data_IF_757354867892
#
_entry.id   IF_757354867892
#
_cell.length_a   1.000
_cell.length_b   1.000
_cell.length_c   1.000
_cell.angle_alpha   90.00
_cell.angle_beta   90.00
_cell.angle_gamma   90.00
#
_symmetry.space_group_name_H-M   'P 1'
#
loop_
_entity.id
_entity.type
_entity.pdbx_description
1 polymer ?
#
# COMPACT_ATOMS: atom_id res chain seq x y z
N UNK A 1 -8.80 6.24 -19.62
CA UNK A 1 -8.37 5.46 -18.01
C UNK A 1 -7.19 4.46 -17.56
N UNK A 2 -6.36 5.08 -17.00
CA UNK A 2 -5.02 4.19 -16.64
C UNK A 2 -5.52 3.16 -15.66
N UNK A 3 -5.90 2.19 -16.28
CA UNK A 3 -5.77 1.12 -15.43
C UNK A 3 -4.59 0.53 -14.72
N UNK A 4 -4.41 0.92 -13.08
CA UNK A 4 -3.20 0.98 -12.24
C UNK A 4 -3.49 -0.25 -11.66
N UNK A 5 -2.78 -1.17 -12.35
CA UNK A 5 -2.57 -2.86 -11.72
C UNK A 5 -2.43 -2.67 -10.70
N UNK A 6 -2.14 -2.24 -9.66
CA UNK A 6 -1.43 -2.20 -7.99
C UNK A 6 -2.20 -0.91 -7.25
N UNK A 7 -3.39 -0.77 -7.03
CA UNK A 7 -3.94 0.35 -6.60
C UNK A 7 -3.09 0.79 -4.91
N UNK A 8 -2.64 -0.15 -4.36
CA UNK A 8 -1.62 -0.04 -3.58
C UNK A 8 -0.71 -0.63 -3.24
N UNK A 9 0.85 -0.08 -3.03
CA UNK A 9 2.25 -0.71 -2.35
C UNK A 9 2.34 -1.22 -0.99
N UNK A 10 2.56 -2.56 -1.17
CA UNK A 10 3.24 -2.38 0.60
C UNK A 10 4.62 -2.41 0.93
N UNK A 11 5.02 -1.62 2.13
CA UNK A 11 6.30 -1.15 2.70
C UNK A 11 6.51 -1.23 3.61
N UNK A 12 7.57 -1.81 4.06
CA UNK A 12 8.08 -1.77 5.37
C UNK A 12 8.69 -0.69 6.22
N UNK A 13 8.22 -0.23 7.13
CA UNK A 13 8.45 0.90 7.83
C UNK A 13 8.08 1.07 9.76
N UNK A 14 8.92 1.23 9.95
CA UNK A 14 9.19 1.42 11.31
C UNK A 14 8.70 0.12 12.77
N UNK A 15 9.37 -1.02 12.07
CA UNK A 15 8.76 -2.62 12.53
C UNK A 15 7.37 -2.93 12.08
N UNK A 16 7.00 -2.34 11.30
CA UNK A 16 5.47 -2.72 10.73
C UNK A 16 5.52 -2.58 9.29
N UNK A 17 4.70 -3.49 8.58
CA UNK A 17 4.17 -3.46 7.24
C UNK A 17 3.39 -2.55 6.61
N UNK A 18 3.15 -1.52 6.11
CA UNK A 18 2.58 -0.50 5.95
C UNK A 18 1.91 -0.67 4.60
N UNK A 19 1.12 -0.25 3.85
CA UNK A 19 0.38 -0.01 2.39
C UNK A 19 0.19 1.52 2.26
N UNK A 20 0.74 1.83 1.09
CA UNK A 20 0.53 3.29 0.63
C UNK A 20 0.21 3.45 -0.55
N UNK A 21 -0.60 4.29 -1.41
CA UNK A 21 -1.09 4.65 -2.20
C UNK A 21 -0.30 5.49 -3.41
N UNK A 22 1.35 5.79 -2.86
CA UNK A 22 2.46 6.89 -3.56
C UNK A 22 2.69 6.18 -4.30
N UNK A 23 3.33 6.88 -5.56
CA UNK A 23 3.66 6.44 -6.36
C UNK A 23 5.26 5.72 -6.26
N UNK A 24 5.72 5.03 -6.94
CA UNK A 24 6.88 4.31 -6.71
C UNK A 24 7.90 4.99 -7.49
N UNK A 25 9.01 5.21 -7.43
CA UNK A 25 9.86 5.61 -8.43
C UNK A 25 9.39 4.19 -9.84
N UNK A 26 9.87 4.62 -11.32
CA UNK A 26 9.46 3.90 -12.70
C UNK A 26 10.20 2.69 -12.26
N UNK A 27 9.91 1.53 -12.75
CA UNK A 27 10.44 0.45 -12.89
C UNK A 27 10.90 -0.45 -11.54
N UNK A 28 10.90 0.21 -10.33
CA UNK A 28 11.10 -0.10 -8.92
C UNK A 28 9.98 -0.43 -8.50
N UNK A 29 10.19 -2.29 -8.08
CA UNK A 29 9.48 -3.64 -7.29
C UNK A 29 9.13 -3.02 -5.77
N UNK A 30 9.99 -2.32 -5.52
CA UNK A 30 9.71 -1.59 -3.88
C UNK A 30 10.09 -0.01 -3.54
N UNK A 31 9.36 0.58 -2.97
CA UNK A 31 10.56 1.86 -2.17
C UNK A 31 11.77 1.39 -1.96
N UNK A 32 12.87 2.03 -2.49
CA UNK A 32 13.97 1.99 -1.77
C UNK A 32 14.07 2.28 -0.55
N UNK A 33 14.95 2.09 0.28
CA UNK A 33 14.82 2.52 1.78
C UNK A 33 15.34 3.76 1.97
N UNK A 34 15.19 4.36 2.95
CA UNK A 34 15.26 5.85 2.99
C UNK A 34 13.82 7.01 2.36
N UNK A 35 13.04 6.24 1.35
CA UNK A 35 11.89 6.77 0.85
C UNK A 35 11.07 7.67 1.66
N UNK A 36 10.73 8.62 2.15
CA UNK A 36 9.33 8.92 2.78
C UNK A 36 8.41 8.66 1.93
N UNK A 37 7.47 8.29 2.87
CA UNK A 37 6.01 7.59 2.58
C UNK A 37 5.13 8.22 3.14
N UNK A 38 3.95 8.50 2.68
CA UNK A 38 2.71 8.41 3.54
C UNK A 38 1.87 7.09 3.08
N UNK A 39 1.86 6.29 4.16
CA UNK A 39 1.08 5.12 4.30
C UNK A 39 -0.21 5.64 4.86
N UNK A 40 -1.72 4.33 4.22
CA UNK A 40 -3.03 4.92 4.60
C UNK A 40 -3.26 4.58 6.03
N UNK A 41 -2.14 4.59 7.20
CA UNK A 41 -2.01 4.84 8.51
C UNK A 41 -2.09 6.27 8.76
N UNK A 42 -2.10 7.23 7.82
CA UNK A 42 -1.44 8.85 7.80
C UNK A 42 -0.31 9.15 8.12
N UNK A 43 0.31 8.30 9.01
CA UNK A 43 2.03 8.48 9.32
C UNK A 43 2.76 8.64 8.50
N UNK A 44 3.60 9.47 8.68
CA UNK A 44 4.94 9.96 7.21
C UNK A 44 6.02 9.56 7.80
N UNK A 45 6.43 7.92 7.12
CA UNK A 45 7.35 7.09 7.64
C UNK A 45 8.53 6.89 6.44
N UNK A 46 9.71 6.22 6.93
CA UNK A 46 11.03 5.83 5.79
C UNK A 46 10.69 4.45 5.46
N UNK A 47 10.85 4.22 4.60
CA UNK A 47 10.70 2.87 4.04
C UNK A 47 11.61 1.94 4.77
N UNK A 48 11.96 1.00 4.95
CA UNK A 48 12.77 -0.33 4.75
C UNK A 48 12.51 -1.48 4.05
N UNK A 49 13.46 -1.43 3.29
CA UNK A 49 13.74 -2.32 2.11
C UNK A 49 14.72 -3.58 2.25
N UNK A 50 14.87 -3.82 3.29
CA UNK A 50 15.69 -4.80 3.93
C UNK A 50 14.81 -6.22 3.91
N UNK A 51 15.22 -7.51 3.36
CA UNK A 51 15.00 -8.28 3.28
C UNK A 51 14.18 -8.71 5.01
N UNK A 52 15.01 -8.56 5.88
CA UNK A 52 13.89 -9.06 7.59
C UNK A 52 12.95 -8.27 7.31
N UNK A 53 13.24 -7.00 7.51
CA UNK A 53 11.69 -5.38 7.10
C UNK A 53 10.57 -6.39 6.91
N UNK A 54 10.63 -7.04 5.41
CA UNK A 54 9.15 -7.79 4.73
C UNK A 54 8.66 -8.92 5.96
N UNK A 55 9.51 -9.53 7.36
CA UNK A 55 8.83 -10.28 7.95
C UNK A 55 8.11 -9.64 8.53
N UNK A 56 7.74 -8.56 9.20
CA UNK A 56 7.19 -7.58 9.71
C UNK A 56 6.22 -7.92 9.95
N UNK A 57 5.03 -7.68 11.04
CA UNK A 57 3.41 -7.65 11.02
C UNK A 57 3.07 -6.59 9.94
N UNK A 58 1.88 -6.76 9.93
CA UNK A 58 1.13 -5.66 9.01
C UNK A 58 0.67 -5.02 10.25
N UNK A 59 0.55 -3.27 9.77
CA UNK A 59 0.07 -2.45 10.17
C UNK A 59 -1.58 -2.41 10.38
N UNK A 60 -2.36 -2.81 11.32
CA UNK A 60 -4.00 -2.96 11.09
C UNK A 60 -4.71 -2.35 10.82
N UNK A 61 -4.09 -0.68 10.60
CA UNK A 61 -4.95 0.17 10.40
C UNK A 61 -4.50 0.24 8.59
N UNK A 62 -3.67 -0.11 8.50
CA UNK A 62 -2.61 -0.78 6.57
C UNK A 62 -3.76 -1.39 5.64
N UNK A 63 -4.16 -2.60 7.02
CA UNK A 63 -4.23 -3.72 6.60
C UNK A 63 -5.57 -3.69 5.90
N UNK A 64 -6.61 -2.87 7.27
CA UNK A 64 -8.34 -2.39 7.17
C UNK A 64 -8.27 -1.86 5.74
N UNK A 65 -7.80 -0.83 5.67
CA UNK A 65 -7.85 0.49 4.46
C UNK A 65 -7.51 -0.36 3.10
N UNK A 66 -6.79 -1.20 3.30
CA UNK A 66 -5.70 -2.23 1.77
C UNK A 66 -6.79 -2.99 1.35
N UNK A 67 -7.62 -3.58 2.03
CA UNK A 67 -8.85 -4.61 2.24
C UNK A 67 -9.86 -3.67 1.30
N UNK A 68 -10.40 -2.31 1.93
CA UNK A 68 -11.58 -1.10 1.54
C UNK A 68 -11.53 -1.37 0.49
N UNK A 69 -9.77 -0.49 -0.06
CA UNK A 69 -9.54 -0.21 -1.18
C UNK A 69 -9.93 -1.31 -2.24
N UNK A 70 -9.09 -2.51 -2.36
CA UNK A 70 -9.42 -4.00 -2.65
C UNK A 70 -10.80 -4.35 -3.52
N UNK A 71 -11.82 -3.69 -2.27
CA UNK A 71 -13.20 -4.52 -3.02
C UNK A 71 -14.34 -3.57 -3.55
N UNK A 72 -13.50 -1.76 -3.21
CA UNK A 72 -14.31 -0.91 -3.83
C UNK A 72 -13.87 -0.94 -5.42
N UNK A 73 -12.50 -1.51 -5.78
CA UNK A 73 -11.94 -2.14 -7.34
C UNK A 73 -12.90 -3.17 -7.26
N UNK A 74 -13.54 -4.43 -7.18
CA UNK A 74 -14.25 -5.23 -7.40
C UNK A 74 -15.33 -5.22 -7.28
N UNK A 75 -16.09 -4.16 -6.94
CA UNK A 75 -17.51 -4.14 -7.52
C UNK A 75 -17.54 -4.20 -8.84
N UNK A 76 -18.39 -5.15 -9.30
CA UNK A 76 -19.21 -5.09 -10.81
C UNK A 76 -20.11 -4.17 -10.78
N UNK A 77 -20.30 -3.54 -11.92
CA UNK A 77 -20.97 -2.51 -12.11
C UNK A 77 -23.09 -2.34 -12.05
N UNK A 78 -23.15 -3.89 -11.50
CA UNK A 78 -24.29 -4.33 -12.07
C UNK A 78 -25.28 -3.88 -10.27
N UNK A 79 -25.22 -3.74 -9.49
CA UNK A 79 -25.80 -3.28 -7.66
C UNK A 79 -25.90 -1.67 -8.14
N UNK A 80 -25.99 -0.71 -9.25
CA UNK A 80 -26.20 0.94 -9.22
C UNK A 80 -27.76 0.74 -9.64
N UNK A 81 -28.49 0.14 -9.77
CA UNK A 81 -29.78 -0.23 -10.06
C UNK A 81 -30.86 -1.11 -9.19
N UNK A 82 -31.14 -0.27 -7.97
CA UNK A 82 -32.62 -0.28 -7.47
C UNK A 82 -33.05 0.44 -6.75
#
# INVERSE_FOLDING_TARGET
MLYRAHPFHWVPAAGLRHASTDRRPDAALAYPTGTSVSPLCRQRLSADNSELAWLWSTCRDCDAEAHRIARTLHTPATERSK
#
